data_IF_544321956800
#
_entry.id   IF_544321956800
#
_cell.length_a   1.000
_cell.length_b   1.000
_cell.length_c   1.000
_cell.angle_alpha   90.00
_cell.angle_beta   90.00
_cell.angle_gamma   90.00
#
_symmetry.space_group_name_H-M   'P 1'
#
loop_
_entity.id
_entity.type
_entity.pdbx_description
1 polymer ?
#
# COMPACT_ATOMS: atom_id res chain seq x y z
N UNK A 1 6.52 2.35 3.00
CA UNK A 1 5.57 1.26 2.08
C UNK A 1 5.92 0.96 0.72
N UNK A 2 6.30 -0.17 0.41
CA UNK A 2 6.63 -0.98 -0.85
C UNK A 2 5.75 0.17 -1.88
N UNK A 3 4.42 -0.35 -2.17
CA UNK A 3 4.03 -0.08 -3.38
C UNK A 3 4.04 1.79 -3.45
N UNK A 4 4.25 2.49 -2.48
CA UNK A 4 4.02 3.75 -2.51
C UNK A 4 5.38 4.32 -3.22
N UNK A 5 6.61 3.96 -2.96
CA UNK A 5 7.79 3.99 -3.65
C UNK A 5 7.57 3.73 -5.09
N UNK A 6 6.83 2.42 -5.44
CA UNK A 6 6.70 2.12 -6.81
C UNK A 6 5.39 3.21 -7.24
N UNK A 7 4.74 3.67 -6.68
CA UNK A 7 4.24 4.78 -7.21
C UNK A 7 4.68 6.01 -7.35
N UNK A 8 5.36 6.55 -6.77
CA UNK A 8 5.93 7.47 -6.81
C UNK A 8 7.30 7.59 -8.44
N UNK A 9 7.57 6.78 -8.24
CA UNK A 9 8.63 6.26 -9.48
C UNK A 9 7.97 6.22 -10.82
N UNK A 10 7.19 5.74 -10.59
CA UNK A 10 5.91 5.17 -11.81
C UNK A 10 5.26 7.00 -12.16
N UNK A 11 4.74 7.76 -11.52
CA UNK A 11 4.30 8.52 -11.87
C UNK A 11 5.18 10.03 -12.21
N UNK A 12 6.93 9.76 -10.79
CA UNK A 12 7.88 11.24 -11.17
C UNK A 12 6.90 12.31 -10.51
N UNK A 13 8.23 12.69 -10.50
CA UNK A 13 8.05 14.62 -9.33
C UNK A 13 7.21 15.33 -10.11
N UNK A 14 6.96 15.63 -11.04
CA UNK A 14 6.24 16.52 -12.01
C UNK A 14 4.84 16.01 -12.00
N UNK A 15 4.72 14.86 -12.21
CA UNK A 15 2.91 14.33 -11.86
C UNK A 15 2.71 14.18 -10.85
N UNK A 16 2.97 14.30 -9.51
CA UNK A 16 2.75 14.38 -8.92
C UNK A 16 1.40 15.29 -7.98
N UNK A 17 1.44 16.56 -8.74
CA UNK A 17 0.85 17.63 -9.03
C UNK A 17 -0.59 17.30 -9.21
N UNK A 18 -0.90 15.97 -10.14
CA UNK A 18 -2.37 15.32 -10.33
C UNK A 18 -2.35 14.49 -9.56
N UNK A 19 -1.98 14.22 -8.54
CA UNK A 19 -2.72 12.85 -7.35
C UNK A 19 -3.47 13.31 -6.58
N UNK A 20 -4.13 12.87 -6.60
CA UNK A 20 -4.82 12.96 -5.09
C UNK A 20 -4.51 11.69 -4.02
N UNK A 21 -4.69 11.87 -2.36
CA UNK A 21 -4.21 11.15 -1.93
C UNK A 21 -5.43 10.74 -0.82
N UNK A 22 -6.73 10.45 -0.83
CA UNK A 22 -7.68 10.13 0.00
C UNK A 22 -7.85 9.11 0.82
N UNK A 23 -7.98 9.52 2.28
CA UNK A 23 -8.61 8.45 3.19
C UNK A 23 -10.11 7.55 2.92
N UNK A 24 -9.71 6.96 4.13
CA UNK A 24 -11.20 6.28 3.86
C UNK A 24 -11.91 5.75 5.24
N UNK A 25 -12.95 5.37 5.38
CA UNK A 25 -12.92 4.79 6.69
C UNK A 25 -13.37 5.75 8.10
N UNK A 26 -14.00 6.90 7.55
CA UNK A 26 -14.03 8.07 8.33
C UNK A 26 -15.71 7.63 9.37
N UNK A 27 -16.04 6.94 9.13
CA UNK A 27 -17.53 6.54 9.85
C UNK A 27 -17.78 6.10 11.24
N UNK A 28 -16.15 4.91 11.12
CA UNK A 28 -16.46 4.85 12.37
C UNK A 28 -15.80 5.88 13.95
N UNK A 29 -17.27 6.22 14.45
CA UNK A 29 -16.34 6.93 15.65
C UNK A 29 -15.92 6.81 16.85
N UNK A 30 -15.62 5.32 16.97
CA UNK A 30 -15.05 5.05 18.21
C UNK A 30 -13.61 5.07 17.75
N UNK A 31 -13.54 4.82 16.27
CA UNK A 31 -11.85 5.00 16.16
C UNK A 31 -11.41 6.34 15.41
N UNK A 32 -12.25 7.82 15.63
CA UNK A 32 -12.20 8.77 15.50
C UNK A 32 -10.45 9.50 15.38
N UNK A 33 -10.42 9.15 16.64
CA UNK A 33 -9.16 10.11 17.51
C UNK A 33 -8.34 8.87 16.61
N UNK A 34 -7.84 7.81 16.24
CA UNK A 34 -7.01 6.54 16.02
C UNK A 34 -6.61 7.42 14.60
N UNK A 35 -7.83 7.67 13.86
CA UNK A 35 -7.82 8.09 12.32
C UNK A 35 -7.27 9.59 12.15
N UNK A 36 -7.70 10.39 13.11
CA UNK A 36 -6.88 12.01 13.22
C UNK A 36 -5.62 11.61 12.96
N UNK A 37 -4.92 10.73 13.99
CA UNK A 37 -3.41 10.23 14.16
C UNK A 37 -2.62 9.92 12.74
N UNK A 38 -4.00 8.63 12.68
CA UNK A 38 -3.15 8.50 11.34
C UNK A 38 -2.99 9.20 9.60
N UNK A 39 -3.98 9.53 9.90
CA UNK A 39 -3.75 10.68 8.67
C UNK A 39 -2.92 11.63 9.02
N UNK A 40 -2.94 12.75 10.31
CA UNK A 40 -1.67 13.02 10.17
C UNK A 40 -0.02 12.24 9.85
N UNK A 41 -0.31 11.00 10.83
CA UNK A 41 1.34 10.46 10.05
C UNK A 41 1.17 10.47 8.87
N UNK A 42 0.49 9.95 7.87
CA UNK A 42 0.51 9.86 6.77
C UNK A 42 0.88 11.05 6.13
N UNK A 43 0.62 12.39 6.59
CA UNK A 43 1.13 13.53 5.87
C UNK A 43 2.57 14.17 6.27
N UNK A 44 2.81 13.56 7.41
CA UNK A 44 4.18 14.19 7.95
C UNK A 44 5.15 12.83 7.77
N UNK A 45 5.06 11.81 7.95
CA UNK A 45 5.92 11.20 7.94
C UNK A 45 6.65 10.92 6.07
N UNK A 46 7.88 11.09 5.74
CA UNK A 46 8.72 10.79 4.55
C UNK A 46 8.69 10.04 3.69
N UNK A 47 7.94 8.63 4.66
CA UNK A 47 8.19 7.22 4.23
C UNK A 47 6.79 7.19 3.44
N UNK A 48 5.48 8.19 3.48
CA UNK A 48 4.38 8.53 3.56
C UNK A 48 3.89 9.33 2.38
N UNK A 49 3.03 10.03 2.29
CA UNK A 49 2.41 11.30 2.01
C UNK A 49 3.41 12.62 2.04
N UNK A 50 4.46 12.46 2.83
CA UNK A 50 4.83 14.28 2.86
C UNK A 50 5.57 14.82 1.62
N UNK A 51 6.63 14.30 0.94
CA UNK A 51 7.03 14.26 0.12
C UNK A 51 6.05 14.48 -1.20
N UNK A 52 4.78 13.30 -1.34
CA UNK A 52 3.99 14.09 -2.50
C UNK A 52 3.34 15.02 -2.14
N UNK A 53 3.03 15.50 -0.82
CA UNK A 53 2.53 16.90 -0.21
C UNK A 53 2.82 17.86 -0.99
N UNK A 54 4.61 18.25 -0.85
CA UNK A 54 5.44 18.78 -0.87
C UNK A 54 5.76 19.42 -2.57
N UNK A 55 5.22 17.94 -3.31
CA UNK A 55 5.35 17.86 -4.57
C UNK A 55 3.62 18.24 -5.26
N UNK A 56 2.95 18.80 -4.37
CA UNK A 56 1.74 19.34 -4.93
C UNK A 56 0.41 18.34 -4.97
N UNK A 57 0.89 17.64 -4.54
CA UNK A 57 -0.51 16.45 -4.72
C UNK A 57 -1.41 17.07 -3.26
N UNK A 58 -2.57 16.70 -3.34
CA UNK A 58 -3.40 16.93 -2.77
C UNK A 58 -4.39 15.65 -1.79
N UNK A 59 -4.47 16.30 -0.84
CA UNK A 59 -5.51 15.44 0.36
C UNK A 59 -6.74 15.65 0.83
N UNK A 60 -7.16 14.83 0.66
CA UNK A 60 -8.99 14.62 0.81
C UNK A 60 -9.15 13.14 2.24
N UNK A 61 -10.52 13.79 2.62
CA UNK A 61 -11.43 12.86 3.16
C UNK A 61 -12.28 12.37 2.34
N UNK A 62 -12.43 10.83 2.32
CA UNK A 62 -14.00 10.51 1.41
C UNK A 62 -14.55 9.75 2.73
N UNK A 63 -15.28 10.73 3.00
CA UNK A 63 -16.34 10.58 4.47
C UNK A 63 -18.02 10.74 4.20
N UNK A 64 -18.09 11.09 3.17
CA UNK A 64 -19.53 11.09 2.84
C UNK A 64 -20.16 10.56 1.59
N UNK A 65 -19.88 9.64 1.20
CA UNK A 65 -20.09 8.53 0.14
C UNK A 65 -19.48 9.13 -1.36
N UNK A 66 -21.08 9.47 -2.33
CA UNK A 66 -20.92 10.15 -3.63
C UNK A 66 -20.56 11.68 -3.65
N UNK A 67 -20.74 12.45 -2.20
CA UNK A 67 -20.47 13.55 -2.08
C UNK A 67 -18.92 14.09 -1.79
N UNK A 68 -18.26 13.28 -1.24
CA UNK A 68 -16.78 13.19 -1.35
C UNK A 68 -16.62 12.75 -2.62
N UNK A 69 -16.32 11.96 -2.62
CA UNK A 69 -15.96 10.78 -4.12
C UNK A 69 -16.33 12.17 -5.40
N UNK A 70 -17.35 12.42 -5.26
CA UNK A 70 -17.78 13.95 -6.21
C UNK A 70 -16.38 14.93 -6.54
N UNK A 71 -16.72 15.34 -5.22
CA UNK A 71 -15.87 16.52 -5.12
C UNK A 71 -13.73 16.03 -5.39
N UNK A 72 -13.37 14.65 -5.12
CA UNK A 72 -12.23 14.35 -5.62
C UNK A 72 -12.45 14.35 -7.02
N UNK A 73 -13.41 13.90 -7.80
CA UNK A 73 -13.49 13.69 -9.17
C UNK A 73 -13.40 15.50 -10.04
N UNK A 74 -14.28 16.21 -9.65
CA UNK A 74 -14.78 16.91 -9.80
C UNK A 74 -13.15 18.38 -9.75
N UNK A 75 -12.17 18.05 -8.70
CA UNK A 75 -11.22 18.60 -8.29
C UNK A 75 -10.16 17.96 -9.32
N UNK A 76 -9.83 16.80 -9.45
CA UNK A 76 -9.08 16.43 -10.85
C UNK A 76 -9.54 16.65 -12.06
N UNK A 77 -10.42 16.85 -12.75
CA UNK A 77 -11.28 17.13 -13.81
C UNK A 77 -10.71 18.28 -13.96
N UNK A 78 -10.83 19.99 -12.75
CA UNK A 78 -10.84 21.01 -13.21
C UNK A 78 -9.41 21.33 -12.94
N UNK A 79 -8.52 20.57 -12.64
CA UNK A 79 -6.71 20.37 -12.99
C UNK A 79 -6.14 19.97 -14.56
N UNK A 80 -7.13 19.44 -14.98
CA UNK A 80 -7.02 18.88 -16.87
C UNK A 80 -7.20 19.62 -17.44
N UNK A 81 -8.37 20.69 -16.92
CA UNK A 81 -9.36 21.55 -18.22
C UNK A 81 -8.86 22.79 -18.20
N UNK A 82 -7.37 22.89 -17.54
CA UNK A 82 -6.44 24.45 -17.74
C UNK A 82 -5.36 24.47 -19.36
N UNK A 83 -5.06 23.50 -19.41
CA UNK A 83 -4.31 23.71 -20.69
C UNK A 83 -3.72 22.23 -21.46
N UNK A 84 -4.09 21.87 -22.66
CA UNK A 84 -4.04 20.35 -23.38
C UNK A 84 -2.42 20.72 -23.86
N UNK A 85 -1.58 21.29 -23.72
CA UNK A 85 -0.12 20.95 -23.81
C UNK A 85 -0.06 20.55 -21.84
N UNK A 86 -0.58 20.52 -21.49
CA UNK A 86 -0.29 19.98 -19.81
C UNK A 86 -0.77 18.79 -18.98
N UNK A 87 -0.47 17.85 -20.11
CA UNK A 87 -0.88 16.37 -19.89
C UNK A 87 -0.04 15.80 -18.68
N UNK A 88 -0.17 15.40 -17.99
CA UNK A 88 0.97 14.85 -17.02
C UNK A 88 1.58 13.36 -18.18
N UNK A 89 2.63 13.65 -18.22
CA UNK A 89 3.82 12.28 -18.67
C UNK A 89 4.34 11.86 -17.70
N UNK A 90 3.97 10.37 -17.43
CA UNK A 90 4.41 9.90 -16.03
C UNK A 90 5.93 9.67 -16.35
N UNK A 91 6.56 9.50 -15.58
CA UNK A 91 7.91 9.00 -15.53
C UNK A 91 7.99 7.53 -16.54
N UNK A 92 7.55 6.78 -16.18
CA UNK A 92 7.60 5.17 -16.53
C UNK A 92 7.20 5.23 -18.41
N UNK A 93 6.13 6.01 -18.57
CA UNK A 93 5.88 6.66 -20.05
C UNK A 93 7.08 7.11 -21.03
N UNK A 94 7.90 7.97 -20.13
CA UNK A 94 8.74 8.93 -20.81
C UNK A 94 9.97 7.77 -20.86
N UNK A 95 10.20 6.76 -19.91
CA UNK A 95 11.31 6.10 -19.48
C UNK A 95 11.36 5.00 -20.98
N UNK A 96 9.44 4.02 -20.96
CA UNK A 96 9.49 3.42 -21.95
C UNK A 96 9.64 4.02 -23.39
N UNK A 97 9.05 5.01 -23.47
CA UNK A 97 8.63 4.90 -25.20
C UNK A 97 9.67 6.08 -25.82
N UNK A 98 9.86 7.50 -24.57
CA UNK A 98 11.14 8.54 -25.30
C UNK A 98 12.42 7.68 -25.12
N UNK A 99 12.44 7.16 -23.53
CA UNK A 99 14.24 6.50 -23.50
C UNK A 99 14.32 5.20 -24.23
N UNK A 100 13.12 4.55 -24.85
CA UNK A 100 13.14 3.29 -25.29
C UNK A 100 13.66 2.16 -23.82
N UNK A 101 13.42 2.19 -22.82
CA UNK A 101 14.34 1.15 -21.68
C UNK A 101 12.99 0.20 -21.53
N UNK A 102 14.05 -1.17 -21.31
CA UNK A 102 12.62 -1.81 -20.98
C UNK A 102 12.15 -1.86 -19.73
N UNK A 103 10.96 -2.51 -19.58
CA UNK A 103 10.49 -2.39 -18.34
C UNK A 103 11.39 -2.50 -17.44
N UNK A 104 11.92 -3.48 -17.09
CA UNK A 104 12.73 -3.92 -15.89
C UNK A 104 13.87 -3.02 -15.62
N UNK A 105 14.38 -2.04 -16.74
CA UNK A 105 15.28 -1.02 -16.41
C UNK A 105 14.67 0.53 -15.95
N UNK A 106 13.32 0.75 -16.18
CA UNK A 106 12.59 2.22 -15.77
C UNK A 106 12.88 1.98 -14.28
N UNK A 107 12.74 3.18 -13.72
CA UNK A 107 12.59 3.38 -12.07
C UNK A 107 11.96 3.04 -11.51
N UNK A 108 10.43 2.34 -11.65
CA UNK A 108 9.35 1.61 -11.37
C UNK A 108 9.82 0.21 -11.22
N UNK A 109 10.27 -0.23 -12.30
CA UNK A 109 10.63 -1.43 -12.53
C UNK A 109 11.53 -2.25 -11.62
N UNK A 110 12.56 -1.55 -11.92
CA UNK A 110 14.45 -1.61 -10.44
C UNK A 110 13.60 -1.51 -9.45
N UNK A 111 12.30 -0.76 -8.71
CA UNK A 111 12.12 -0.65 -7.17
C UNK A 111 11.16 -1.66 -7.18
N UNK A 112 10.39 -2.42 -7.94
CA UNK A 112 9.88 -3.60 -7.69
C UNK A 112 11.22 -4.85 -7.78
N UNK A 113 11.82 -4.54 -8.74
CA UNK A 113 12.87 -5.97 -8.60
C UNK A 113 13.45 -5.78 -7.34
N UNK A 114 14.12 -4.93 -6.83
CA UNK A 114 15.00 -4.98 -5.36
C UNK A 114 14.09 -5.42 -4.61
N UNK A 115 12.98 -5.13 -4.38
CA UNK A 115 11.69 -5.67 -3.52
C UNK A 115 11.65 -7.02 -3.61
N UNK A 116 11.62 -7.34 -4.50
CA UNK A 116 11.45 -8.77 -5.07
C UNK A 116 12.55 -9.81 -4.55
N UNK A 117 13.90 -9.23 -5.30
CA UNK A 117 15.23 -9.95 -4.38
C UNK A 117 15.59 -9.75 -3.57
N UNK A 118 14.89 -8.88 -2.55
CA UNK A 118 14.58 -9.08 -0.69
C UNK A 118 13.80 -9.69 -0.18
N UNK A 119 12.74 -10.23 -0.80
CA UNK A 119 11.68 -10.97 -0.90
C UNK A 119 12.62 -12.35 -0.65
N UNK A 120 13.04 -12.22 -1.53
CA UNK A 120 13.46 -14.11 -1.91
C UNK A 120 14.95 -14.27 -0.87
N UNK A 121 15.20 -13.76 -0.69
CA UNK A 121 16.73 -13.45 -0.17
C UNK A 121 16.05 -13.90 1.42
N UNK A 122 14.77 -13.33 2.02
CA UNK A 122 14.45 -13.30 2.90
C UNK A 122 14.19 -14.77 3.57
N UNK A 123 13.05 -15.26 2.64
CA UNK A 123 12.58 -17.15 2.10
C UNK A 123 14.23 -17.72 1.91
N UNK A 124 14.96 -17.85 1.54
CA UNK A 124 16.12 -18.59 2.07
C UNK A 124 16.70 -18.85 2.45
N UNK A 125 16.51 -17.40 3.38
CA UNK A 125 17.16 -17.26 4.97
C UNK A 125 16.48 -18.72 5.54
N UNK A 126 14.82 -17.95 5.86
CA UNK A 126 14.13 -19.10 6.44
C UNK A 126 13.75 -20.17 6.48
N UNK A 127 14.03 -20.74 5.17
CA UNK A 127 14.24 -21.83 4.28
C UNK A 127 15.31 -22.87 4.80
N UNK A 128 16.89 -22.39 5.13
CA UNK A 128 17.83 -22.74 5.24
C UNK A 128 17.59 -23.08 6.90
N UNK A 129 17.47 -21.96 8.00
CA UNK A 129 17.17 -22.18 8.84
C UNK A 129 16.12 -22.71 9.24
N UNK A 130 15.06 -23.14 8.99
CA UNK A 130 14.15 -24.12 9.20
C UNK A 130 15.17 -26.06 8.88
N UNK A 131 15.72 -25.96 7.58
CA UNK A 131 16.49 -27.25 7.01
C UNK A 131 17.66 -27.77 8.17
N UNK A 132 18.07 -26.60 8.47
CA UNK A 132 19.00 -26.49 9.80
C UNK A 132 18.54 -27.43 11.37
N UNK A 133 17.35 -26.98 11.58
CA UNK A 133 16.83 -27.71 12.50
C UNK A 133 15.88 -28.84 12.66
N UNK A 134 16.24 -29.17 11.31
CA UNK A 134 15.29 -30.60 11.02
C UNK A 134 16.14 -31.99 11.83
N UNK A 135 17.77 -31.41 12.17
CA UNK A 135 18.77 -32.33 12.54
C UNK A 135 18.56 -33.43 14.17
N UNK A 136 17.90 -32.07 14.83
CA UNK A 136 17.68 -32.64 16.38
C UNK A 136 16.54 -32.10 17.01
N UNK A 137 15.64 -32.85 16.08
CA UNK A 137 14.42 -32.95 17.52
C UNK A 137 14.22 -34.12 18.56
N UNK A 138 14.05 -34.18 19.90
CA UNK A 138 14.19 -35.38 20.65
C UNK A 138 12.76 -36.04 20.17
N UNK A 139 11.97 -36.86 19.68
CA UNK A 139 10.88 -37.35 19.39
C UNK A 139 10.12 -37.63 20.68
N UNK A 140 9.32 -36.12 20.70
CA UNK A 140 7.85 -36.51 21.91
C UNK A 140 7.34 -37.47 22.15
N UNK A 141 7.19 -38.52 22.70
CA UNK A 141 6.34 -39.70 22.77
C UNK A 141 4.74 -38.76 23.57
N UNK A 142 4.07 -38.82 22.72
CA UNK A 142 2.63 -38.46 22.37
C UNK A 142 1.92 -39.33 23.56
N UNK A 143 1.45 -39.10 25.21
CA UNK A 143 0.94 -40.01 25.80
C UNK A 143 -0.50 -39.93 25.32
N UNK A 144 -1.59 -40.45 25.12
CA UNK A 144 -2.73 -40.77 24.59
C UNK A 144 -3.13 -40.47 26.21
N UNK A 145 -4.08 -39.40 26.60
CA UNK A 145 -4.83 -38.97 28.05
C UNK A 145 -5.90 -38.22 26.71
N UNK A 146 -6.98 -38.73 26.66
CA UNK A 146 -8.56 -38.18 27.11
C UNK A 146 -8.71 -36.45 26.13
N UNK A 147 -9.35 -36.52 25.25
CA UNK A 147 -9.76 -34.91 25.16
C UNK A 147 -11.00 -35.05 25.26
N UNK A 148 -11.56 -33.60 24.92
CA UNK A 148 -13.06 -33.32 25.24
C UNK A 148 -13.04 -32.91 23.85
N UNK A 149 -14.25 -33.50 23.31
CA UNK A 149 -15.19 -32.89 22.60
C UNK A 149 -16.21 -32.53 23.68
N UNK A 150 -16.61 -31.04 23.21
CA UNK A 150 -17.66 -30.60 23.45
C UNK A 150 -17.17 -29.32 23.58
N UNK A 151 -17.26 -28.53 22.82
CA UNK A 151 -17.45 -26.74 22.86
C UNK A 151 -18.08 -26.16 21.32
N UNK A 152 -19.20 -26.59 20.59
CA UNK A 152 -19.86 -26.57 19.42
C UNK A 152 -21.18 -25.85 19.70
N UNK A 153 -21.31 -26.09 20.52
CA UNK A 153 -23.22 -26.32 21.40
C UNK A 153 -23.27 -24.44 21.83
N UNK A 154 -23.10 -23.33 21.44
CA UNK A 154 -23.40 -22.05 21.91
C UNK A 154 -23.39 -20.91 20.74
N UNK A 155 -23.70 -21.24 19.75
CA UNK A 155 -23.75 -20.35 18.78
C UNK A 155 -24.83 -20.43 17.93
N UNK A 156 -26.14 -21.54 17.71
CA UNK A 156 -27.52 -21.36 17.38
C UNK A 156 -28.10 -21.47 18.60
N UNK A 157 -29.07 -20.08 18.48
CA UNK A 157 -30.23 -20.20 19.72
C UNK A 157 -30.43 -18.21 19.64
N UNK A 158 -31.20 -18.08 18.25
CA UNK A 158 -32.70 -18.21 18.41
C UNK A 158 -33.34 -17.48 19.86
N UNK A 159 -33.55 -16.37 19.64
CA UNK A 159 -35.07 -15.54 20.17
C UNK A 159 -34.99 -14.28 19.35
#
# INVERSE_FOLDING_TARGET
>A
MKNLRVFKRLCGTESLARVVLATTFWDNKADFQRYLQREHELKTKDDFWRDMIQNQSKVFRQDSGIISATRIIEYLVQRDRGSTRNRPILDIQRQIVDQMKPLDETGAGQEVQFWLTQQREAYERTRADEGGMGASSPRRRYRMAEGPELEYARYRGEN
#
